data_IF_915763980000
#
_entry.id   IF_915763980000
#
_cell.length_a   1.000
_cell.length_b   1.000
_cell.length_c   1.000
_cell.angle_alpha   90.00
_cell.angle_beta   90.00
_cell.angle_gamma   90.00
#
_symmetry.space_group_name_H-M   'P 1'
#
loop_
_entity.id
_entity.type
_entity.pdbx_description
1 polymer ?
#
# COMPACT_ATOMS: atom_id res chain seq x y z
N UNK A 1 -12.31 18.43 -2.12
CA UNK A 1 -11.52 18.09 -2.44
C UNK A 1 -10.60 17.52 -1.13
N UNK A 2 -10.80 16.69 -0.34
CA UNK A 2 -10.11 16.33 0.96
C UNK A 2 -8.56 15.45 0.75
N UNK A 3 -7.47 16.21 -0.11
CA UNK A 3 -6.31 15.96 0.03
C UNK A 3 -6.25 15.35 1.46
N UNK A 4 -5.81 14.22 1.76
CA UNK A 4 -5.10 13.80 3.19
C UNK A 4 -3.95 14.90 3.21
N UNK A 5 -4.04 15.64 4.40
CA UNK A 5 -3.44 16.64 4.85
C UNK A 5 -1.97 16.02 5.30
N UNK A 6 -2.12 14.46 5.39
CA UNK A 6 -0.75 14.28 5.82
C UNK A 6 0.28 13.45 5.17
N UNK A 7 1.64 14.19 5.26
CA UNK A 7 2.64 14.48 4.20
C UNK A 7 2.77 12.32 4.61
N UNK A 8 3.35 11.88 3.68
CA UNK A 8 3.75 10.41 3.16
C UNK A 8 4.85 10.13 3.55
N UNK A 9 5.84 10.12 4.50
CA UNK A 9 7.04 9.64 4.49
C UNK A 9 7.62 8.52 4.43
N UNK A 10 9.13 8.06 3.91
CA UNK A 10 9.61 6.90 3.95
C UNK A 10 9.39 6.23 5.78
N UNK A 11 9.72 7.32 6.29
CA UNK A 11 9.61 6.80 7.68
C UNK A 11 8.08 6.76 8.04
N UNK A 12 6.87 7.42 7.75
CA UNK A 12 5.86 7.20 7.89
C UNK A 12 5.17 5.63 7.64
N UNK A 13 5.63 5.24 6.57
CA UNK A 13 5.74 3.81 6.11
C UNK A 13 6.56 2.85 6.88
N UNK A 14 7.99 3.17 7.35
CA UNK A 14 8.71 2.29 8.34
C UNK A 14 7.79 2.02 9.30
N UNK A 15 6.83 3.24 10.11
CA UNK A 15 6.69 3.50 11.46
C UNK A 15 5.45 2.21 10.94
N UNK A 16 4.31 2.36 10.66
CA UNK A 16 3.30 1.70 9.81
C UNK A 16 3.27 0.24 9.59
N UNK A 17 4.56 -0.06 9.21
CA UNK A 17 4.85 -1.62 8.71
C UNK A 17 5.67 -1.88 10.26
N UNK A 18 6.41 -1.39 10.99
CA UNK A 18 6.63 -1.96 12.66
C UNK A 18 5.48 -2.32 13.49
N UNK A 19 4.36 -1.39 13.31
CA UNK A 19 3.15 -1.56 14.33
C UNK A 19 2.36 -2.71 13.83
N UNK A 20 2.12 -2.75 12.48
CA UNK A 20 1.65 -4.03 11.66
C UNK A 20 2.04 -5.31 11.06
N UNK A 21 3.17 -5.06 10.35
CA UNK A 21 4.07 -6.16 9.95
C UNK A 21 5.59 -5.94 10.00
N UNK A 22 5.85 -6.42 11.43
CA UNK A 22 7.23 -6.11 11.43
C UNK A 22 8.33 -7.08 11.34
N UNK A 23 8.00 -7.86 10.81
CA UNK A 23 9.11 -8.36 9.75
C UNK A 23 9.14 -7.67 8.54
N UNK A 24 8.63 -6.92 7.79
CA UNK A 24 8.80 -6.51 6.87
C UNK A 24 9.51 -4.68 7.10
N UNK A 25 9.30 -4.01 8.68
CA UNK A 25 9.98 -3.19 9.05
C UNK A 25 11.56 -2.74 8.59
N UNK A 26 12.36 -3.92 8.47
CA UNK A 26 13.56 -3.04 8.59
C UNK A 26 14.08 -3.00 6.78
N UNK A 27 13.14 -3.33 5.63
CA UNK A 27 13.36 -3.50 3.99
C UNK A 27 13.69 -2.02 3.82
N UNK A 28 14.22 -1.40 2.79
CA UNK A 28 14.21 -0.23 2.36
C UNK A 28 13.09 0.01 1.78
N UNK A 29 12.69 1.52 2.29
CA UNK A 29 11.62 2.16 1.68
C UNK A 29 11.86 3.42 0.91
N UNK A 30 11.47 3.49 -0.22
CA UNK A 30 11.86 4.36 -1.33
C UNK A 30 10.90 4.87 -2.22
N UNK A 31 10.29 5.76 -2.23
CA UNK A 31 9.18 6.39 -3.22
C UNK A 31 9.32 6.09 -4.84
N UNK A 32 8.28 5.30 -4.70
CA UNK A 32 8.03 4.37 -6.25
C UNK A 32 7.23 5.18 -7.04
N UNK A 33 6.09 5.96 -7.11
CA UNK A 33 5.29 6.45 -7.68
C UNK A 33 3.83 7.13 -6.98
N UNK A 34 4.00 8.73 -7.32
CA UNK A 34 2.77 9.00 -7.13
C UNK A 34 1.50 8.62 -7.91
N UNK A 35 0.25 8.15 -7.58
CA UNK A 35 -0.45 8.07 -8.73
C UNK A 35 -2.06 8.79 -8.47
N UNK A 36 -2.79 8.84 -9.18
CA UNK A 36 -4.02 9.42 -8.64
C UNK A 36 -4.86 9.28 -7.29
N UNK A 37 -4.56 7.55 -7.05
CA UNK A 37 -5.61 7.40 -5.57
C UNK A 37 -4.39 7.44 -4.12
N UNK A 38 -3.00 6.76 -5.04
CA UNK A 38 -2.56 5.83 -3.44
C UNK A 38 -1.19 6.41 -4.16
N UNK A 39 -0.02 6.80 -3.00
CA UNK A 39 0.91 6.97 -3.28
C UNK A 39 1.30 5.28 -3.20
N UNK A 40 2.84 4.88 -3.78
CA UNK A 40 3.31 3.49 -4.09
C UNK A 40 4.95 4.03 -3.71
N UNK A 41 5.09 2.93 -2.27
CA UNK A 41 6.80 2.97 -1.79
C UNK A 41 7.05 1.68 -1.94
N UNK A 42 8.07 1.34 -2.86
CA UNK A 42 9.39 0.62 -2.76
C UNK A 42 9.49 -0.09 -1.75
N UNK A 43 9.35 -1.46 -1.55
CA UNK A 43 9.72 -2.21 -0.34
C UNK A 43 10.75 -3.26 -0.60
N UNK A 44 11.95 -3.00 -0.66
CA UNK A 44 13.09 -4.03 -0.73
C UNK A 44 12.69 -4.58 -2.32
N UNK A 45 12.71 -5.03 -2.35
CA UNK A 45 13.59 -5.77 -4.13
C UNK A 45 11.96 -6.17 -4.82
N UNK A 46 11.13 -7.05 -4.10
CA UNK A 46 9.81 -7.62 -4.53
C UNK A 46 8.46 -6.72 -4.19
N UNK A 47 8.56 -5.80 -3.16
CA UNK A 47 7.50 -5.47 -3.02
C UNK A 47 7.11 -4.07 -2.81
N UNK A 48 5.87 -3.49 -2.22
CA UNK A 48 5.26 -1.98 -2.81
C UNK A 48 4.29 -2.11 -1.70
N UNK A 49 4.36 -0.83 -0.50
CA UNK A 49 3.35 -0.13 0.26
C UNK A 49 2.40 0.57 -1.19
N UNK A 50 1.22 0.86 -0.99
CA UNK A 50 0.24 1.85 -1.61
C UNK A 50 -0.35 2.16 -0.14
N UNK A 51 -0.57 3.59 -0.39
CA UNK A 51 -1.28 4.49 0.42
C UNK A 51 -2.09 5.30 -0.13
N UNK A 52 -3.62 5.17 0.18
CA UNK A 52 -4.36 6.31 -0.27
C UNK A 52 -4.04 7.50 0.33
N UNK A 53 -3.82 8.67 -0.64
CA UNK A 53 -3.67 9.98 -0.52
C UNK A 53 -4.67 11.30 -1.03
N UNK A 54 -5.25 10.89 -2.05
CA UNK A 54 -5.72 11.99 -2.50
C UNK A 54 -7.34 12.01 -2.76
N UNK A 55 -8.02 10.67 -2.83
CA UNK A 55 -9.17 10.36 -3.03
C UNK A 55 -10.19 9.96 -1.90
N UNK A 56 -11.47 10.10 -1.81
CA UNK A 56 -11.74 9.05 0.01
C UNK A 56 -12.62 7.60 -0.83
N UNK A 57 -12.53 7.76 -2.40
CA UNK A 57 -12.91 6.63 -2.54
C UNK A 57 -12.05 5.24 -2.80
N UNK A 58 -10.53 6.02 -2.53
CA UNK A 58 -9.63 4.90 -2.63
C UNK A 58 -9.61 3.75 -1.73
N UNK A 59 -10.03 3.71 -0.50
CA UNK A 59 -9.88 3.07 0.94
C UNK A 59 -10.66 1.81 0.56
N UNK A 60 -12.44 1.87 -0.23
CA UNK A 60 -13.13 1.52 -0.75
C UNK A 60 -12.19 -0.04 -1.89
N UNK A 61 -11.50 0.87 -3.06
CA UNK A 61 -10.62 0.36 -3.83
C UNK A 61 -9.96 -0.57 -3.57
N UNK A 62 -9.04 -0.12 -2.94
CA UNK A 62 -8.19 -0.48 -2.22
C UNK A 62 -8.44 -2.32 -1.15
N UNK A 63 -9.78 -2.22 -0.59
CA UNK A 63 -10.12 -3.26 0.13
C UNK A 63 -10.58 -4.14 -0.99
N UNK A 64 -11.32 -3.56 -1.74
CA UNK A 64 -11.71 -4.55 -3.00
C UNK A 64 -10.81 -5.10 -3.67
N UNK A 65 -9.58 -4.57 -4.45
CA UNK A 65 -8.09 -4.71 -4.90
C UNK A 65 -8.04 -6.23 -3.99
N UNK A 66 -7.56 -5.99 -2.77
CA UNK A 66 -7.20 -6.85 -1.42
C UNK A 66 -7.84 -8.17 -1.71
N UNK A 67 -9.44 -8.40 -1.90
CA UNK A 67 -10.38 -9.35 -1.98
C UNK A 67 -10.31 -10.05 -2.90
N UNK A 68 -9.89 -9.32 -4.32
CA UNK A 68 -10.22 -10.18 -5.50
C UNK A 68 -8.62 -10.36 -6.25
N UNK A 69 -7.82 -9.68 -6.80
CA UNK A 69 -6.95 -10.00 -7.38
C UNK A 69 -6.14 -11.42 -6.74
N UNK A 70 -5.74 -11.58 -5.72
CA UNK A 70 -5.17 -12.54 -5.14
C UNK A 70 -5.59 -14.05 -5.83
N UNK A 71 -7.28 -13.77 -6.04
CA UNK A 71 -8.05 -15.02 -6.77
C UNK A 71 -8.11 -14.94 -8.18
N UNK A 72 -7.82 -13.58 -8.72
CA UNK A 72 -7.34 -13.53 -10.20
C UNK A 72 -6.25 -14.00 -10.58
N UNK A 73 -5.56 -13.65 -10.09
CA UNK A 73 -3.71 -13.64 -10.24
C UNK A 73 -3.16 -14.84 -11.43
N UNK A 74 -3.80 -15.99 -10.37
CA UNK A 74 -3.18 -17.13 -11.54
C UNK A 74 -4.10 -17.52 -12.79
N UNK A 75 -4.48 -16.38 -13.14
CA UNK A 75 -5.54 -16.79 -14.26
C UNK A 75 -5.24 -16.11 -15.25
N UNK A 76 -4.85 -14.90 -14.96
CA UNK A 76 -4.38 -13.98 -15.83
C UNK A 76 -2.97 -14.36 -16.52
N UNK A 77 -2.85 -13.50 -18.06
CA UNK A 77 -1.86 -14.29 -18.45
C UNK A 77 -0.75 -13.57 -18.21
N UNK A 78 -0.58 -12.50 -17.60
CA UNK A 78 0.15 -11.39 -17.42
C UNK A 78 0.62 -11.27 -15.70
N UNK A 79 1.91 -11.07 -15.65
CA UNK A 79 1.78 -10.55 -13.97
C UNK A 79 1.54 -9.44 -13.82
N UNK A 80 0.37 -9.55 -11.95
CA UNK A 80 -0.28 -8.24 -11.79
C UNK A 80 0.59 -7.91 -10.65
N UNK A 81 0.41 -6.61 -9.46
CA UNK A 81 0.46 -6.56 -8.11
C UNK A 81 -0.44 -7.43 -7.51
N UNK A 82 -0.04 -8.55 -6.44
CA UNK A 82 -0.70 -9.32 -5.46
C UNK A 82 -0.90 -8.58 -4.26
N UNK A 83 -1.75 -7.97 -3.44
CA UNK A 83 -1.99 -7.53 -2.56
C UNK A 83 -1.53 -8.98 -1.74
N UNK A 84 -0.49 -8.64 -0.70
CA UNK A 84 -0.07 -9.62 0.69
C UNK A 84 -1.01 -9.72 1.41
N UNK A 85 -1.09 -8.25 1.57
CA UNK A 85 -1.22 -7.77 3.66
C UNK A 85 -1.84 -6.74 3.27
N UNK A 86 -2.99 -6.83 4.94
CA UNK A 86 -4.01 -5.17 4.37
C UNK A 86 -3.24 -4.70 5.86
N UNK A 87 -2.81 -3.24 5.68
CA UNK A 87 -3.15 -2.42 7.34
C UNK A 87 -4.27 -1.83 7.11
N UNK A 88 -4.65 -2.27 9.19
CA UNK A 88 -5.37 -1.23 8.97
C UNK A 88 -5.34 0.13 10.14
N UNK A 89 -6.54 1.31 9.60
CA UNK A 89 -6.17 2.41 9.63
C UNK A 89 -5.88 2.72 10.94
N UNK A 90 -4.95 2.93 11.70
CA UNK A 90 -4.57 3.78 13.08
C UNK A 90 -3.90 5.48 13.24
N UNK A 91 -3.67 5.51 14.50
CA UNK A 91 -3.90 7.04 14.73
C UNK A 91 -2.92 7.87 13.60
N UNK A 92 -1.77 7.45 13.39
CA UNK A 92 -0.78 7.48 12.46
C UNK A 92 -0.96 7.80 10.92
N UNK A 93 -1.63 7.04 10.55
CA UNK A 93 -2.32 6.62 9.07
C UNK A 93 -3.97 6.32 9.30
N UNK A 94 -5.08 7.04 9.19
CA UNK A 94 -6.22 7.04 9.42
C UNK A 94 -6.85 6.47 8.46
N UNK A 95 -6.13 5.68 7.31
CA UNK A 95 -7.13 4.95 6.20
C UNK A 95 -6.16 3.74 6.06
N UNK A 96 -6.89 2.79 5.25
CA UNK A 96 -6.06 1.29 5.11
C UNK A 96 -5.43 1.62 4.38
N UNK A 97 -4.43 0.47 4.06
CA UNK A 97 -2.90 0.36 3.16
C UNK A 97 -2.67 -0.78 2.67
N UNK A 98 -1.96 -1.27 1.96
CA UNK A 98 -1.42 -2.22 1.61
C UNK A 98 -0.32 -3.01 1.19
N UNK A 99 0.42 -4.36 1.38
CA UNK A 99 1.52 -4.48 1.00
C UNK A 99 1.75 -5.65 -0.33
N UNK A 100 1.85 -5.32 -1.30
CA UNK A 100 1.44 -5.81 -2.84
C UNK A 100 2.96 -6.25 -3.37
N UNK A 101 2.90 -7.19 -3.91
CA UNK A 101 3.74 -7.82 -4.83
C UNK A 101 4.46 -6.55 -5.82
N UNK A 102 5.52 -5.98 -6.04
CA UNK A 102 5.98 -5.08 -7.37
C UNK A 102 6.57 -6.44 -8.57
N UNK A 103 5.83 -5.59 -9.91
CA UNK A 103 6.10 -5.93 -11.33
C UNK A 103 6.52 -4.58 -11.84
#
# INVERSE_FOLDING_TARGET
MTHTDIEITAELVRDLLRDQHPDLADHPVELGARGWDNQLWRLGDDLAVRLPWATPSADALLRKEHTWLPGLAPHLPLRIPVPQRLGEPSERFPRPWTVTTWV
#
